data_IF_268347234967
#
_entry.id   IF_268347234967
#
_cell.length_a   1.000
_cell.length_b   1.000
_cell.length_c   1.000
_cell.angle_alpha   90.00
_cell.angle_beta   90.00
_cell.angle_gamma   90.00
#
_symmetry.space_group_name_H-M   'P 1'
#
loop_
_entity.id
_entity.type
_entity.pdbx_description
1 polymer ?
#
# COMPACT_ATOMS: atom_id res chain seq x y z
N UNK A 1 -31.29 -5.30 30.84
CA UNK A 1 -29.56 -4.80 30.10
C UNK A 1 -29.52 -4.56 28.65
N UNK A 2 -29.50 -2.91 28.49
CA UNK A 2 -29.24 -2.55 27.26
C UNK A 2 -27.90 -2.11 26.95
N UNK A 3 -27.92 -2.40 25.13
CA UNK A 3 -26.61 -2.76 24.80
C UNK A 3 -26.58 -1.26 24.43
N UNK A 4 -25.76 -0.58 24.66
CA UNK A 4 -24.72 1.07 23.74
C UNK A 4 -24.60 0.37 22.62
N UNK A 5 -25.68 0.94 21.32
CA UNK A 5 -25.23 1.25 20.16
C UNK A 5 -23.90 1.70 20.07
N UNK A 6 -22.38 0.81 19.40
CA UNK A 6 -21.32 1.14 19.35
C UNK A 6 -21.92 1.94 17.71
N UNK A 7 -21.28 3.18 17.67
CA UNK A 7 -21.80 4.01 16.40
C UNK A 7 -20.06 3.12 14.98
N UNK A 8 -20.52 2.93 14.30
CA UNK A 8 -19.91 2.23 13.05
C UNK A 8 -19.25 4.03 12.55
N UNK A 9 -18.25 3.95 12.82
CA UNK A 9 -17.37 5.66 11.92
C UNK A 9 -17.77 5.50 10.12
N UNK A 10 -18.32 6.78 9.57
CA UNK A 10 -18.77 6.91 8.32
C UNK A 10 -17.86 6.51 7.63
N UNK A 11 -17.79 6.01 6.42
CA UNK A 11 -16.90 5.64 5.40
C UNK A 11 -15.64 6.67 5.46
N UNK A 12 -14.60 6.87 5.08
CA UNK A 12 -14.13 8.08 5.07
C UNK A 12 -14.14 8.63 3.06
N UNK A 13 -14.51 9.61 2.98
CA UNK A 13 -14.98 10.14 1.57
C UNK A 13 -13.04 10.09 0.81
N UNK A 14 -13.52 9.59 0.02
CA UNK A 14 -12.15 9.94 -1.20
C UNK A 14 -12.14 11.36 -1.62
N UNK A 15 -10.98 11.64 -1.73
CA UNK A 15 -10.27 13.30 -1.94
C UNK A 15 -9.86 13.27 -3.11
N UNK A 16 -9.74 14.13 -4.19
CA UNK A 16 -9.13 14.45 -5.58
C UNK A 16 -7.95 13.70 -5.44
N UNK A 17 -6.99 13.97 -4.14
CA UNK A 17 -5.85 14.04 -4.14
C UNK A 17 -5.65 12.17 -4.59
N UNK A 18 -6.69 11.52 -3.45
CA UNK A 18 -6.74 10.00 -3.54
C UNK A 18 -6.95 9.32 -4.92
N UNK A 19 -7.31 10.22 -6.09
CA UNK A 19 -8.07 9.95 -7.34
C UNK A 19 -6.65 9.85 -8.21
N UNK A 20 -6.13 10.79 -8.23
CA UNK A 20 -4.48 11.03 -8.69
C UNK A 20 -3.96 9.99 -8.13
N UNK A 21 -3.77 9.70 -7.21
CA UNK A 21 -2.96 9.15 -6.77
C UNK A 21 -3.21 7.39 -7.47
N UNK A 22 -4.49 7.43 -7.57
CA UNK A 22 -4.41 6.42 -7.88
C UNK A 22 -4.25 5.58 -9.78
N UNK A 23 -4.31 7.04 -10.44
CA UNK A 23 -3.17 6.61 -11.79
C UNK A 23 -1.89 7.07 -11.58
N UNK A 24 -1.62 7.09 -10.32
CA UNK A 24 0.09 7.54 -10.49
C UNK A 24 0.89 5.91 -10.31
N UNK A 25 2.03 5.95 -11.17
CA UNK A 25 2.42 4.89 -11.04
C UNK A 25 4.12 5.35 -10.55
N UNK A 26 4.46 4.33 -9.19
CA UNK A 26 5.40 5.12 -8.69
C UNK A 26 6.68 4.31 -8.87
N UNK A 27 7.75 4.52 -9.06
CA UNK A 27 9.20 3.12 -8.96
C UNK A 27 9.58 2.69 -7.62
N UNK A 28 10.28 1.87 -7.33
CA UNK A 28 10.59 1.10 -6.11
C UNK A 28 11.53 2.67 -5.30
N UNK A 29 12.01 2.98 -6.11
CA UNK A 29 12.99 4.25 -5.32
C UNK A 29 12.33 5.06 -4.59
N UNK A 30 10.96 5.69 -5.91
CA UNK A 30 9.94 6.46 -5.08
C UNK A 30 9.02 6.64 -3.82
N UNK A 31 9.04 5.00 -4.06
CA UNK A 31 8.12 4.26 -2.86
C UNK A 31 8.68 4.37 -1.48
N UNK A 32 10.26 3.98 -1.33
CA UNK A 32 11.00 3.83 -0.26
C UNK A 32 11.61 5.90 -0.11
N UNK A 33 11.82 6.60 -0.80
CA UNK A 33 11.88 7.83 -0.76
C UNK A 33 10.66 8.81 0.20
N UNK A 34 9.44 8.08 -0.70
CA UNK A 34 8.16 8.68 -0.01
C UNK A 34 7.37 7.91 1.45
N UNK A 35 8.63 6.71 1.65
CA UNK A 35 8.17 6.15 2.53
C UNK A 35 6.72 5.16 2.60
N UNK A 36 6.58 5.06 1.69
CA UNK A 36 4.90 4.28 1.48
C UNK A 36 4.59 3.00 1.66
N UNK A 37 5.72 2.35 1.91
CA UNK A 37 6.27 0.86 2.44
C UNK A 37 6.99 1.25 3.71
N UNK A 38 6.61 -0.02 4.39
CA UNK A 38 7.63 -0.09 5.41
C UNK A 38 9.22 -0.99 5.35
N UNK A 39 9.63 -0.17 4.00
CA UNK A 39 10.66 -0.71 3.37
C UNK A 39 11.74 1.01 2.95
N UNK A 40 13.10 0.44 4.13
CA UNK A 40 14.10 0.90 3.91
C UNK A 40 14.70 1.34 2.74
N UNK A 41 15.67 0.23 1.69
CA UNK A 41 16.07 0.02 0.63
C UNK A 41 14.80 -0.44 -0.66
N UNK A 42 15.46 0.49 -1.39
CA UNK A 42 14.87 0.15 -2.94
C UNK A 42 15.51 -1.32 -3.66
N UNK A 43 16.42 -1.52 -2.87
CA UNK A 43 17.10 -2.75 -3.78
C UNK A 43 16.55 -3.90 -3.07
N UNK A 44 16.07 -4.22 -1.74
CA UNK A 44 15.46 -4.80 -0.55
C UNK A 44 13.98 -5.04 -1.65
N UNK A 45 13.39 -3.93 -1.69
CA UNK A 45 12.13 -3.34 -2.35
C UNK A 45 12.26 -4.73 -4.02
N UNK A 46 13.15 -4.41 -4.75
CA UNK A 46 13.13 -4.87 -5.96
C UNK A 46 12.91 -6.41 -5.91
N UNK A 47 14.15 -7.06 -4.96
CA UNK A 47 14.40 -8.35 -5.05
C UNK A 47 13.35 -9.10 -4.40
N UNK A 48 12.41 -8.29 -3.54
CA UNK A 48 11.04 -9.21 -2.71
C UNK A 48 9.86 -8.98 -4.03
N UNK A 49 10.09 -8.08 -5.18
CA UNK A 49 9.43 -7.99 -6.23
C UNK A 49 9.44 -9.12 -6.87
N UNK A 50 10.65 -9.46 -7.34
CA UNK A 50 10.89 -10.11 -7.91
C UNK A 50 11.03 -11.61 -7.62
N UNK A 51 11.00 -11.99 -6.20
CA UNK A 51 10.55 -13.07 -5.55
C UNK A 51 8.96 -13.37 -5.57
N UNK A 52 8.32 -12.24 -6.77
CA UNK A 52 6.86 -11.85 -5.94
C UNK A 52 6.33 -12.19 -4.74
N UNK A 53 6.82 -11.73 -3.69
CA UNK A 53 6.77 -11.45 -2.20
C UNK A 53 5.51 -9.91 -2.07
N UNK A 54 5.98 -9.57 -3.20
CA UNK A 54 5.04 -7.83 -3.06
C UNK A 54 4.03 -7.11 -4.20
N UNK A 55 2.57 -7.17 -4.05
CA UNK A 55 2.44 -6.71 -4.69
C UNK A 55 2.98 -5.40 -5.79
N UNK A 56 3.15 -5.77 -7.02
CA UNK A 56 3.83 -4.68 -8.03
C UNK A 56 3.12 -5.06 -9.89
N UNK A 57 3.81 -4.01 -10.26
CA UNK A 57 3.47 -4.16 -11.94
C UNK A 57 4.35 -4.17 -12.17
N UNK A 58 4.75 -4.75 -13.77
CA UNK A 58 5.56 -4.82 -14.77
C UNK A 58 5.12 -4.00 -15.90
N UNK A 59 5.50 -2.77 -15.98
CA UNK A 59 5.17 -1.62 -16.81
C UNK A 59 6.79 -1.10 -17.53
N UNK A 60 6.47 -2.26 -19.03
CA UNK A 60 7.43 -2.26 -19.77
C UNK A 60 8.88 -3.13 -19.20
N UNK A 61 8.65 -4.26 -18.54
CA UNK A 61 10.14 -4.41 -17.73
C UNK A 61 10.34 -3.98 -16.68
N UNK A 62 9.80 -2.42 -16.07
CA UNK A 62 10.13 -1.90 -14.86
C UNK A 62 9.14 -1.98 -13.70
N UNK A 63 9.80 -2.56 -12.32
CA UNK A 63 8.74 -2.84 -11.80
C UNK A 63 8.05 -1.26 -11.33
N UNK A 64 6.60 -0.87 -11.28
CA UNK A 64 6.06 -0.19 -10.93
C UNK A 64 4.81 -0.02 -9.55
N UNK A 65 4.50 0.46 -8.66
CA UNK A 65 3.59 0.51 -7.88
C UNK A 65 2.54 1.46 -8.22
N UNK A 66 1.22 0.92 -8.08
CA UNK A 66 -0.31 1.65 -7.96
C UNK A 66 -0.67 1.90 -6.65
N UNK A 67 -1.59 2.77 -6.53
CA UNK A 67 -1.56 3.15 -4.75
C UNK A 67 -2.58 1.72 -4.34
N UNK A 68 -3.33 1.00 -5.18
CA UNK A 68 -4.01 -0.47 -5.12
C UNK A 68 -2.93 -1.41 -4.63
N UNK A 69 -2.03 -1.06 -5.03
CA UNK A 69 -0.74 -2.42 -4.70
C UNK A 69 -0.14 -2.22 -3.29
N UNK A 70 -0.11 -0.74 -2.92
CA UNK A 70 0.17 -0.08 -1.98
C UNK A 70 -0.59 -0.21 -0.80
N UNK A 71 -2.22 -0.16 -0.49
CA UNK A 71 -3.03 -0.24 0.24
C UNK A 71 -2.91 -1.59 0.49
N UNK A 72 -2.70 -2.82 -1.18
CA UNK A 72 -3.24 -4.03 -0.29
C UNK A 72 -2.21 -4.66 0.28
N UNK A 73 -0.47 -4.10 0.10
CA UNK A 73 0.75 -4.52 0.96
C UNK A 73 0.34 -3.51 2.51
N UNK A 74 0.51 -2.73 2.61
CA UNK A 74 -0.08 -1.91 3.82
C UNK A 74 -1.18 -2.63 4.49
N UNK A 75 -2.36 -2.97 4.18
CA UNK A 75 -3.32 -3.88 4.78
C UNK A 75 -2.65 -5.92 5.35
N UNK A 76 -1.55 -5.89 4.46
CA UNK A 76 -1.06 -7.03 4.46
C UNK A 76 -0.19 -7.13 5.81
N UNK A 77 0.54 -5.90 5.91
CA UNK A 77 1.24 -5.94 6.92
C UNK A 77 0.81 -5.43 8.48
N UNK A 78 -0.64 -4.83 7.94
CA UNK A 78 -1.30 -4.38 9.46
C UNK A 78 -1.73 -5.32 9.96
N UNK A 79 -1.84 -6.69 9.86
CA UNK A 79 -2.30 -7.52 10.69
C UNK A 79 -1.18 -7.99 11.55
N UNK A 80 -1.72 -7.46 13.09
CA UNK A 80 -1.27 -7.29 14.21
C UNK A 80 -1.03 -8.88 14.73
N UNK A 81 0.07 -9.52 15.02
CA UNK A 81 0.31 -10.76 15.75
C UNK A 81 -1.20 -11.08 17.04
N UNK A 82 -1.77 -12.12 17.05
CA UNK A 82 -2.35 -13.14 17.73
C UNK A 82 -1.66 -12.81 18.87
N UNK A 83 -2.18 -11.81 19.90
CA UNK A 83 -1.42 -11.92 21.31
C UNK A 83 -2.64 -12.52 22.37
#
# INVERSE_FOLDING_TARGET
MTAKATKTPPPRRRTHSDIEAEMRRWSPEEVVAKKLLPYTSARVLRRKCNQRQIWHHLDGGRITFTADDLRRENERNAVAPIA
#
